data_IF_625279133806
#
_entry.id   IF_625279133806
#
_cell.length_a   1.000
_cell.length_b   1.000
_cell.length_c   1.000
_cell.angle_alpha   90.00
_cell.angle_beta   90.00
_cell.angle_gamma   90.00
#
_symmetry.space_group_name_H-M   'P 1'
#
loop_
_entity.id
_entity.type
_entity.pdbx_description
1 polymer ?
#
# COMPACT_ATOMS: atom_id res chain seq x y z
N UNK A 1 4.04 -6.30 22.13
CA UNK A 1 3.79 -5.30 21.20
C UNK A 1 4.36 -5.32 20.02
N UNK A 2 5.18 -4.49 19.73
CA UNK A 2 5.91 -4.16 18.53
C UNK A 2 6.55 -5.79 17.63
N UNK A 3 6.62 -6.69 17.81
CA UNK A 3 6.82 -7.66 17.38
C UNK A 3 6.12 -8.43 16.54
N UNK A 4 4.87 -8.58 17.79
CA UNK A 4 3.72 -8.65 17.05
C UNK A 4 2.85 -8.19 16.08
N UNK A 5 2.47 -6.91 16.10
CA UNK A 5 2.57 -5.74 14.98
C UNK A 5 3.20 -6.30 13.96
N UNK A 6 4.27 -6.57 13.50
CA UNK A 6 5.03 -6.71 12.79
C UNK A 6 4.94 -7.92 12.07
N UNK A 7 4.80 -9.00 13.50
CA UNK A 7 4.01 -10.44 12.84
C UNK A 7 3.03 -10.53 11.95
N UNK A 8 2.20 -10.12 12.70
CA UNK A 8 0.72 -9.97 11.95
C UNK A 8 0.84 -9.02 10.18
N UNK A 9 1.58 -8.16 10.65
CA UNK A 9 0.95 -7.57 8.74
C UNK A 9 1.96 -8.72 7.65
N UNK A 10 3.44 -9.18 8.55
CA UNK A 10 4.02 -10.29 7.70
C UNK A 10 3.03 -11.18 7.39
N UNK A 11 1.89 -11.69 8.12
CA UNK A 11 1.36 -12.98 8.27
C UNK A 11 0.11 -12.69 7.39
N UNK A 12 -0.54 -10.92 7.26
CA UNK A 12 -1.90 -10.90 6.11
C UNK A 12 -1.01 -10.80 4.77
N UNK A 13 0.28 -10.38 5.08
CA UNK A 13 1.19 -10.22 3.33
C UNK A 13 0.78 -11.69 2.96
N UNK A 14 1.45 -12.21 3.43
CA UNK A 14 1.73 -13.91 2.99
C UNK A 14 -0.36 -14.56 2.91
N UNK A 15 -0.84 -14.51 3.93
CA UNK A 15 -2.43 -14.19 3.55
C UNK A 15 -2.68 -13.88 1.90
N UNK A 16 -2.81 -12.94 1.81
CA UNK A 16 -3.14 -12.00 0.31
C UNK A 16 -2.48 -12.88 -1.00
N UNK A 17 -0.97 -13.19 -0.44
CA UNK A 17 -0.36 -13.41 -1.30
C UNK A 17 -0.77 -15.05 -1.93
N UNK A 18 -1.13 -15.87 -0.96
CA UNK A 18 -1.39 -17.10 -0.79
C UNK A 18 -3.14 -17.50 -1.46
N UNK A 19 -3.74 -16.29 -0.82
CA UNK A 19 -5.34 -16.36 -1.58
C UNK A 19 -5.24 -15.81 -3.25
N UNK A 20 -3.96 -15.41 -3.96
CA UNK A 20 -4.44 -14.42 -4.87
C UNK A 20 -3.27 -15.51 -5.79
N UNK A 21 -2.64 -16.59 -5.29
CA UNK A 21 -1.36 -17.11 -6.58
C UNK A 21 -1.82 -17.99 -6.95
N UNK A 22 -3.52 -18.37 -7.41
CA UNK A 22 -4.30 -19.34 -8.01
C UNK A 22 -5.24 -18.20 -9.15
N UNK A 23 -5.18 -17.14 -9.18
CA UNK A 23 -5.24 -16.35 -10.48
C UNK A 23 -4.61 -16.13 -11.37
N UNK A 24 -5.10 -16.26 -12.57
CA UNK A 24 -4.55 -17.08 -13.75
C UNK A 24 -4.18 -14.90 -14.52
N UNK A 25 -2.91 -15.21 -14.85
CA UNK A 25 -2.21 -14.26 -15.79
C UNK A 25 -1.46 -12.83 -14.97
N UNK A 26 -1.22 -12.04 -15.77
CA UNK A 26 -0.92 -10.74 -14.85
C UNK A 26 -1.73 -10.22 -13.82
N UNK A 27 -2.62 -10.13 -13.69
CA UNK A 27 -4.08 -9.77 -12.77
C UNK A 27 -3.12 -9.99 -11.17
N UNK A 28 -3.19 -11.78 -11.14
CA UNK A 28 -2.43 -12.30 -9.67
C UNK A 28 -1.60 -11.24 -9.00
N UNK A 29 -0.60 -10.35 -9.78
CA UNK A 29 0.01 -9.42 -9.58
C UNK A 29 -0.27 -8.19 -8.37
N UNK A 30 -1.74 -7.41 -9.38
CA UNK A 30 -2.62 -6.51 -8.94
C UNK A 30 -2.75 -6.78 -6.96
N UNK A 31 -3.61 -7.35 -6.39
CA UNK A 31 -3.96 -7.60 -5.18
C UNK A 31 -2.81 -8.31 -4.54
N UNK A 32 -1.48 -9.14 -4.81
CA UNK A 32 -0.23 -9.64 -4.29
C UNK A 32 0.62 -8.25 -4.27
N UNK A 33 0.62 -7.77 -5.05
CA UNK A 33 1.74 -6.53 -5.01
C UNK A 33 1.21 -5.41 -3.91
N UNK A 34 -0.25 -5.00 -4.06
CA UNK A 34 -0.36 -3.85 -3.11
C UNK A 34 -0.77 -4.16 -1.93
N UNK A 35 -0.79 -5.75 -1.51
CA UNK A 35 -0.57 -6.17 0.04
C UNK A 35 0.47 -5.90 0.48
N UNK A 36 1.65 -6.63 -0.31
CA UNK A 36 3.36 -6.55 -0.15
C UNK A 36 3.29 -4.70 0.06
N UNK A 37 3.18 -3.88 -0.88
CA UNK A 37 3.05 -2.16 -0.89
C UNK A 37 2.31 -1.81 0.56
N UNK A 38 1.29 -1.43 0.55
CA UNK A 38 0.87 -1.05 2.14
C UNK A 38 0.92 -1.66 2.98
N UNK A 39 0.54 -3.02 3.27
CA UNK A 39 0.63 -3.65 4.20
C UNK A 39 1.83 -4.18 4.76
N UNK A 40 2.43 -4.55 3.90
CA UNK A 40 4.32 -4.65 3.99
C UNK A 40 5.04 -3.67 4.07
N UNK A 41 5.23 -3.01 3.35
CA UNK A 41 6.50 -2.08 2.82
C UNK A 41 5.99 -0.57 3.91
N UNK A 42 4.96 0.16 3.73
CA UNK A 42 4.50 1.22 4.19
C UNK A 42 3.85 0.85 5.59
N UNK A 43 3.30 -0.34 6.44
CA UNK A 43 3.01 -0.28 7.62
C UNK A 43 4.39 -0.46 8.04
N UNK A 44 5.35 -0.87 7.89
CA UNK A 44 6.62 -0.93 8.66
C UNK A 44 7.31 0.03 8.58
N UNK A 45 7.41 1.02 7.62
CA UNK A 45 7.82 2.50 7.51
C UNK A 45 7.27 3.35 8.16
N UNK A 46 5.78 2.95 8.57
CA UNK A 46 5.21 4.08 9.57
C UNK A 46 5.76 3.58 11.05
N UNK A 47 5.87 2.12 11.31
CA UNK A 47 6.14 1.54 12.53
C UNK A 47 7.36 1.93 13.63
N UNK A 48 8.38 1.67 12.13
CA UNK A 48 9.77 2.53 12.78
C UNK A 48 9.99 3.31 13.65
N UNK A 49 9.20 4.78 13.26
CA UNK A 49 8.88 5.57 14.50
C UNK A 49 8.15 5.34 15.55
N UNK A 50 7.62 4.39 15.87
CA UNK A 50 6.86 3.91 17.15
C UNK A 50 8.02 3.74 17.73
N UNK A 51 9.53 3.08 17.51
CA UNK A 51 10.25 2.52 17.90
C UNK A 51 10.99 2.85 19.07
N UNK A 52 10.60 4.14 19.30
CA UNK A 52 11.59 5.38 20.51
C UNK A 52 10.84 5.35 21.43
N UNK A 53 9.71 5.02 21.56
CA UNK A 53 8.71 5.38 22.86
C UNK A 53 8.54 4.11 23.60
N UNK A 54 9.15 3.02 23.53
CA UNK A 54 9.64 1.80 24.63
C UNK A 54 10.82 1.64 25.27
N UNK A 55 11.37 1.83 26.74
CA UNK A 55 11.95 2.28 27.38
C UNK A 55 13.07 1.03 27.90
N UNK A 56 13.04 0.25 26.98
CA UNK A 56 13.79 -1.45 27.37
C UNK A 56 14.82 -1.18 25.93
N UNK A 57 15.05 -0.73 24.92
CA UNK A 57 15.97 -1.34 24.01
C UNK A 57 16.49 0.30 23.59
N UNK A 58 17.94 0.17 23.08
CA UNK A 58 18.28 1.21 22.30
C UNK A 58 17.80 1.93 21.16
N UNK A 59 17.14 2.57 21.54
CA UNK A 59 16.58 3.80 20.07
C UNK A 59 16.89 3.40 18.67
N UNK A 60 16.75 3.81 17.62
CA UNK A 60 17.74 3.34 16.75
C UNK A 60 17.56 5.04 16.35
N UNK A 61 19.26 5.48 15.67
CA UNK A 61 19.07 6.93 15.83
C UNK A 61 18.35 7.25 14.82
N UNK A 62 17.69 8.52 14.97
CA UNK A 62 16.55 9.34 13.99
C UNK A 62 17.14 9.44 11.99
N UNK A 63 18.34 9.65 12.37
CA UNK A 63 18.90 9.46 10.67
C UNK A 63 18.45 7.98 10.09
N UNK A 64 18.53 6.57 10.97
CA UNK A 64 18.74 5.53 10.36
C UNK A 64 17.29 5.29 10.34
N UNK A 65 16.34 5.32 10.97
CA UNK A 65 14.84 5.61 11.09
C UNK A 65 14.68 6.55 9.76
N UNK A 66 14.99 7.37 9.50
CA UNK A 66 14.62 8.27 8.30
C UNK A 66 14.97 7.24 6.93
N UNK A 67 15.79 7.09 6.90
CA UNK A 67 16.58 6.38 6.13
C UNK A 67 15.90 5.26 5.90
N UNK A 68 15.76 3.91 6.30
CA UNK A 68 14.77 2.71 6.51
C UNK A 68 13.52 2.91 5.98
N UNK A 69 12.86 4.15 6.84
CA UNK A 69 11.50 5.07 6.21
C UNK A 69 11.48 4.96 4.54
N UNK A 70 12.43 5.65 4.33
CA UNK A 70 12.59 6.27 3.16
C UNK A 70 12.55 4.75 1.90
N UNK A 71 13.57 4.22 2.48
CA UNK A 71 14.14 2.76 1.29
C UNK A 71 12.40 1.82 1.50
N UNK A 72 11.78 1.89 2.30
CA UNK A 72 10.56 1.14 2.29
C UNK A 72 9.77 1.81 1.90
N UNK A 73 9.49 2.98 1.67
CA UNK A 73 8.37 4.00 0.87
C UNK A 73 8.74 4.09 -0.37
N UNK A 74 10.39 3.76 -0.80
CA UNK A 74 10.69 3.36 -2.29
C UNK A 74 9.97 1.98 -2.70
N UNK A 75 10.09 0.89 -1.80
CA UNK A 75 9.79 0.04 -2.08
C UNK A 75 8.27 -0.14 -2.39
N UNK A 76 7.41 0.44 -1.29
CA UNK A 76 6.04 1.03 -1.38
C UNK A 76 5.51 0.88 -3.20
N UNK A 77 6.34 2.26 -3.49
CA UNK A 77 5.75 2.94 -4.83
C UNK A 77 6.09 2.24 -5.59
N UNK A 78 7.29 1.45 -5.82
CA UNK A 78 7.88 0.47 -7.10
C UNK A 78 6.43 -0.88 -6.74
N UNK A 79 6.12 -1.05 -5.60
CA UNK A 79 5.77 -2.41 -5.54
C UNK A 79 3.78 -2.10 -6.39
N UNK A 80 3.38 -0.58 -5.80
CA UNK A 80 1.98 -0.07 -6.06
C UNK A 80 2.22 0.23 -7.68
N UNK A 81 2.93 0.46 -8.48
CA UNK A 81 3.24 0.89 -9.59
C UNK A 81 3.11 0.00 -10.41
N UNK A 82 3.66 -1.05 -10.12
CA UNK A 82 3.94 -2.56 -10.85
C UNK A 82 2.70 -3.30 -10.86
N UNK A 83 2.09 -3.06 -9.30
CA UNK A 83 0.30 -3.50 -9.13
C UNK A 83 -0.79 -2.91 -9.67
N UNK A 84 -0.34 -1.31 -9.91
CA UNK A 84 -1.06 -0.80 -11.10
C UNK A 84 -1.24 -1.05 -12.75
N UNK A 85 -0.22 -0.67 -13.02
CA UNK A 85 0.08 -1.31 -14.71
C UNK A 85 -0.43 -2.78 -15.05
N UNK A 86 -0.16 -3.98 -13.88
CA UNK A 86 -0.89 -5.46 -14.37
C UNK A 86 -2.37 -4.75 -14.12
N UNK A 87 -2.89 -4.30 -13.11
CA UNK A 87 -4.63 -4.11 -13.17
C UNK A 87 -5.07 -3.47 -14.32
N UNK A 88 -4.52 -2.68 -14.78
CA UNK A 88 -4.45 -1.42 -16.11
C UNK A 88 -4.39 -2.16 -17.51
N UNK A 89 -3.50 -3.10 -17.14
CA UNK A 89 -3.58 -3.76 -18.64
C UNK A 89 -4.39 -4.99 -18.62
N UNK A 90 -4.56 -5.42 -18.17
CA UNK A 90 -5.26 -6.66 -17.51
C UNK A 90 -7.12 -6.21 -17.91
N UNK A 91 -7.37 -4.69 -17.47
CA UNK A 91 -8.76 -3.85 -17.98
C UNK A 91 -8.84 -4.29 -19.70
N UNK A 92 -7.75 -3.38 -20.11
CA UNK A 92 -7.08 -3.11 -21.60
C UNK A 92 -7.65 -4.36 -22.32
N UNK A 93 -7.11 -5.17 -21.55
CA UNK A 93 -7.01 -6.75 -22.47
C UNK A 93 -8.37 -7.23 -22.70
N UNK A 94 -9.18 -7.26 -21.59
CA UNK A 94 -10.39 -7.53 -21.16
C UNK A 94 -11.40 -6.41 -22.06
N UNK A 95 -11.26 -5.49 -22.34
CA UNK A 95 -12.15 -4.57 -22.91
C UNK A 95 -13.07 -3.97 -21.12
N UNK A 96 -12.57 -3.83 -20.33
CA UNK A 96 -13.12 -3.47 -19.24
C UNK A 96 -13.53 -1.90 -18.93
N UNK A 97 -14.28 -1.16 -18.77
CA UNK A 97 -14.21 0.20 -17.86
C UNK A 97 -13.34 0.10 -16.70
N UNK A 98 -12.84 1.33 -16.53
CA UNK A 98 -11.61 1.67 -15.48
C UNK A 98 -12.55 2.61 -14.74
N UNK A 99 -12.17 2.33 -13.09
CA UNK A 99 -12.39 3.09 -12.09
C UNK A 99 -14.08 3.41 -11.54
N UNK A 100 -14.28 1.89 -12.48
CA UNK A 100 -15.97 2.31 -12.16
C UNK A 100 -16.42 1.80 -10.64
N UNK A 101 -15.72 1.21 -10.17
CA UNK A 101 -15.95 0.34 -8.92
C UNK A 101 -15.68 1.26 -8.07
N UNK A 102 -15.99 1.59 -6.42
CA UNK A 102 -15.54 2.31 -4.96
C UNK A 102 -14.21 2.05 -4.97
N UNK A 103 -13.85 0.40 -5.21
CA UNK A 103 -12.99 -0.26 -4.45
C UNK A 103 -11.60 0.87 -6.13
N UNK A 104 -11.94 0.71 -7.07
CA UNK A 104 -10.56 1.24 -8.45
C UNK A 104 -10.95 2.86 -8.11
N UNK A 105 -11.83 3.60 -7.95
CA UNK A 105 -11.97 4.59 -7.22
C UNK A 105 -11.23 5.14 -6.39
N UNK A 106 -11.50 4.53 -5.17
CA UNK A 106 -10.74 5.10 -3.84
C UNK A 106 -9.28 4.84 -4.11
N UNK A 107 -9.18 3.38 -4.58
CA UNK A 107 -7.64 2.97 -4.96
C UNK A 107 -7.19 3.77 -5.78
N UNK A 108 -7.26 4.28 -6.63
CA UNK A 108 -6.91 5.50 -7.52
C UNK A 108 -6.35 7.05 -7.20
N UNK A 109 -7.23 6.84 -6.13
CA UNK A 109 -6.80 8.48 -5.53
C UNK A 109 -5.67 7.93 -4.28
N UNK A 110 -5.43 6.98 -3.58
CA UNK A 110 -4.92 6.32 -3.01
C UNK A 110 -2.78 5.97 -3.75
N UNK A 111 -3.27 5.59 -4.55
CA UNK A 111 -2.58 5.47 -5.34
C UNK A 111 -1.71 7.03 -5.71
N UNK A 112 -2.41 7.84 -6.09
CA UNK A 112 -1.78 9.02 -6.42
C UNK A 112 -1.34 9.92 -5.09
N UNK A 113 -2.27 9.61 -3.99
CA UNK A 113 -1.88 10.00 -2.88
C UNK A 113 -0.92 9.69 -2.30
N UNK A 114 -0.21 8.46 -2.57
CA UNK A 114 1.15 7.60 -2.34
C UNK A 114 2.08 8.21 -2.88
N UNK A 115 2.34 8.40 -4.32
CA UNK A 115 3.11 9.33 -5.04
C UNK A 115 3.47 10.75 -4.66
N UNK A 116 2.30 11.44 -4.32
CA UNK A 116 2.32 12.54 -3.23
C UNK A 116 2.88 12.80 -2.44
N UNK A 117 3.07 11.78 -1.58
CA UNK A 117 3.13 12.09 -0.10
C UNK A 117 4.69 11.33 0.00
N UNK A 118 5.60 10.48 -1.21
CA UNK A 118 6.68 10.55 -1.47
C UNK A 118 7.40 11.18 -1.99
N UNK A 119 6.91 12.33 -2.90
CA UNK A 119 7.61 13.37 -2.93
C UNK A 119 7.50 14.26 -1.99
N UNK A 120 6.76 14.92 -0.95
CA UNK A 120 6.79 15.41 -0.10
C UNK A 120 7.38 15.26 1.17
N UNK A 121 8.06 13.59 1.23
CA UNK A 121 8.55 13.44 2.29
C UNK A 121 10.39 13.28 1.54
N UNK A 122 10.06 13.16 0.19
CA UNK A 122 11.96 13.88 -0.10
C UNK A 122 12.04 14.96 -0.26
N UNK A 123 11.03 15.96 -0.43
CA UNK A 123 10.99 17.23 0.01
C UNK A 123 11.39 17.90 1.33
N UNK A 124 10.94 17.25 2.15
CA UNK A 124 11.22 17.33 3.63
C UNK A 124 12.56 17.20 3.99
N UNK A 125 13.06 15.77 3.81
CA UNK A 125 14.36 15.13 3.23
C UNK A 125 15.51 16.05 2.78
N UNK A 126 15.91 16.48 1.23
CA UNK A 126 16.66 16.90 0.80
C UNK A 126 16.64 18.28 1.39
N UNK A 127 15.72 18.92 1.12
CA UNK A 127 15.60 20.88 1.33
C UNK A 127 15.58 20.89 3.28
N UNK A 128 15.70 20.25 3.73
CA UNK A 128 15.73 19.91 5.12
C UNK A 128 16.60 21.53 5.49
N UNK A 129 17.63 21.78 5.43
CA UNK A 129 18.63 23.03 5.47
C UNK A 129 17.86 24.35 5.69
N UNK A 130 17.20 24.65 4.19
CA UNK A 130 16.50 25.41 3.74
C UNK A 130 15.56 26.08 4.43
N UNK A 131 14.48 24.83 4.79
CA UNK A 131 13.03 24.82 5.45
C UNK A 131 13.32 25.17 6.92
N UNK A 132 14.66 25.14 7.62
CA UNK A 132 15.07 24.99 8.77
C UNK A 132 15.06 26.28 9.09
N UNK A 133 16.58 27.38 7.85
CA UNK A 133 16.24 28.57 7.58
C UNK A 133 14.96 29.34 7.86
N UNK A 134 14.14 28.68 7.35
CA UNK A 134 13.26 29.75 7.22
C UNK A 134 12.46 29.75 8.34
N UNK A 135 12.88 29.62 9.26
CA UNK A 135 12.07 29.46 10.61
C UNK A 135 10.46 28.99 10.95
N UNK A 136 9.79 29.20 9.83
CA UNK A 136 8.17 28.79 9.58
C UNK A 136 8.26 27.18 9.13
N UNK A 137 7.12 26.41 9.47
CA UNK A 137 6.39 25.21 9.25
C UNK A 137 7.19 24.26 8.33
N UNK A 138 8.88 24.05 9.42
CA UNK A 138 9.11 22.77 9.29
C UNK A 138 9.07 21.37 10.20
N UNK A 139 8.34 22.27 11.51
CA UNK A 139 7.75 20.94 12.15
C UNK A 139 6.44 20.72 11.74
N UNK A 140 5.51 21.80 11.35
CA UNK A 140 3.94 21.72 10.75
C UNK A 140 4.10 20.67 9.28
N UNK A 141 4.90 20.92 8.39
CA UNK A 141 5.08 19.89 7.42
C UNK A 141 5.75 18.79 7.80
N UNK A 142 6.40 18.25 8.68
CA UNK A 142 6.53 16.76 9.15
C UNK A 142 4.95 16.67 10.00
N UNK A 143 4.30 16.82 10.90
CA UNK A 143 3.24 16.79 11.06
C UNK A 143 2.13 16.66 10.31
N UNK A 144 1.94 17.28 9.24
CA UNK A 144 1.08 17.43 8.39
C UNK A 144 1.80 15.98 7.09
N UNK A 145 3.00 15.63 6.86
CA UNK A 145 3.31 14.70 6.18
C UNK A 145 3.06 13.38 7.11
N UNK A 146 3.28 13.80 8.22
CA UNK A 146 2.85 12.27 9.58
C UNK A 146 1.25 12.19 9.59
N UNK A 147 0.71 12.66 9.77
CA UNK A 147 -1.14 12.93 9.80
C UNK A 147 -1.70 12.32 8.07
N UNK A 148 -1.45 12.84 7.38
CA UNK A 148 -1.92 12.62 5.87
C UNK A 148 -1.16 11.09 5.69
N UNK A 149 0.45 10.77 5.63
CA UNK A 149 0.32 9.04 5.56
C UNK A 149 -0.20 8.35 6.54
N UNK A 150 -0.83 8.28 7.91
CA UNK A 150 -1.41 7.58 8.57
C UNK A 150 -2.77 7.71 7.86
N UNK A 151 -3.06 8.59 7.67
CA UNK A 151 -4.61 8.84 6.83
C UNK A 151 -4.76 8.04 5.57
N UNK A 152 -3.70 8.31 5.10
CA UNK A 152 -3.55 7.51 3.48
C UNK A 152 -3.55 6.02 3.70
N UNK A 153 -2.83 5.63 4.92
CA UNK A 153 -2.49 4.04 5.30
C UNK A 153 -3.58 3.60 5.88
N UNK A 154 -4.37 3.98 5.98
CA UNK A 154 -5.84 3.75 6.63
C UNK A 154 -6.57 3.75 5.45
N UNK A 155 -6.76 4.64 4.71
CA UNK A 155 -7.65 4.52 3.42
C UNK A 155 -6.96 3.64 2.75
N UNK A 156 -5.81 3.30 2.38
CA UNK A 156 -5.27 2.22 2.28
C UNK A 156 -6.23 0.81 2.42
N UNK A 157 -5.92 0.08 3.71
CA UNK A 157 -6.44 -0.25 4.57
C UNK A 157 -7.98 -0.89 4.04
N UNK A 158 -8.17 -0.06 4.27
CA UNK A 158 -10.06 0.23 3.75
C UNK A 158 -10.28 0.04 2.32
N UNK A 159 -9.33 0.12 1.40
CA UNK A 159 -9.42 -0.32 0.07
C UNK A 159 -8.71 -1.68 -0.59
N UNK A 160 -8.25 -1.98 0.32
CA UNK A 160 -7.80 -3.59 0.33
C UNK A 160 -8.78 -4.35 0.77
N UNK A 161 -9.79 -3.97 2.26
CA UNK A 161 -10.36 -4.65 2.22
C UNK A 161 -12.21 -4.29 1.30
N UNK A 162 -11.87 -3.32 0.56
CA UNK A 162 -13.11 -3.51 -1.06
C UNK A 162 -12.59 -4.05 -1.86
N UNK A 163 -11.40 -4.54 -2.10
CA UNK A 163 -10.56 -5.45 -2.82
C UNK A 163 -11.58 -6.59 -2.54
N UNK A 164 -11.26 -7.17 -1.33
CA UNK A 164 -11.71 -8.90 -1.06
C UNK A 164 -12.98 -8.82 -0.96
N UNK A 165 -14.00 -7.81 -0.88
CA UNK A 165 -15.16 -7.39 -1.02
C UNK A 165 -16.54 -7.70 -2.11
N UNK A 166 -15.18 -7.08 -3.31
CA UNK A 166 -15.70 -6.93 -4.56
C UNK A 166 -15.78 -8.42 -5.71
N UNK A 167 -16.24 -8.28 -6.36
CA UNK A 167 -16.85 -9.42 -7.25
C UNK A 167 -15.70 -10.30 -7.81
N UNK A 168 -14.21 -9.95 -8.02
CA UNK A 168 -13.54 -10.44 -8.25
C UNK A 168 -13.37 -12.01 -7.47
N UNK A 169 -12.99 -11.35 -5.79
CA UNK A 169 -13.04 -12.44 -4.92
C UNK A 169 -14.24 -13.37 -4.99
N UNK A 170 -15.67 -13.03 -4.64
CA UNK A 170 -16.87 -13.41 -4.65
C UNK A 170 -16.49 -14.67 -5.49
N UNK A 171 -16.38 -14.61 -7.08
CA UNK A 171 -16.31 -15.30 -8.38
C UNK A 171 -15.47 -16.22 -7.92
N UNK A 172 -13.97 -16.00 -7.31
CA UNK A 172 -12.80 -16.73 -7.09
C UNK A 172 -13.68 -18.07 -6.19
N UNK A 173 -14.21 -17.45 -5.13
CA UNK A 173 -14.65 -18.57 -3.79
C UNK A 173 -15.80 -19.50 -4.86
N UNK A 174 -16.29 -18.87 -5.74
CA UNK A 174 -17.42 -20.07 -6.32
C UNK A 174 -16.63 -20.59 -7.56
N UNK A 175 -16.09 -20.00 -8.11
CA UNK A 175 -14.95 -21.29 -8.93
C UNK A 175 -14.03 -22.41 -8.36
N UNK A 176 -13.95 -22.30 -7.04
CA UNK A 176 -12.87 -23.32 -6.60
C UNK A 176 -13.75 -24.37 -6.16
N UNK A 177 -14.70 -24.21 -6.46
CA UNK A 177 -16.19 -25.52 -5.58
C UNK A 177 -16.94 -25.88 -7.15
N UNK A 178 -16.63 -25.63 -8.41
CA UNK A 178 -17.37 -26.25 -9.44
C UNK A 178 -16.36 -25.73 -10.81
N UNK A 179 -16.26 -26.38 -11.42
CA UNK A 179 -15.26 -26.27 -12.64
C UNK A 179 -16.41 -25.62 -13.60
N UNK A 180 -16.59 -24.16 -13.39
CA UNK A 180 -17.82 -23.45 -14.40
C UNK A 180 -16.62 -22.66 -15.15
N UNK A 181 -17.02 -22.57 -15.91
CA UNK A 181 -15.97 -21.89 -17.50
C UNK A 181 -15.56 -20.42 -16.69
N UNK A 182 -14.72 -20.33 -17.37
CA UNK A 182 -13.30 -18.92 -16.78
C UNK A 182 -14.44 -17.46 -17.22
N UNK A 183 -15.87 -17.69 -17.54
CA UNK A 183 -16.77 -16.20 -18.09
C UNK A 183 -17.28 -15.84 -17.10
N UNK A 184 -17.38 -16.09 -16.06
CA UNK A 184 -18.22 -15.63 -15.24
C UNK A 184 -17.31 -14.41 -14.25
N UNK A 185 -16.36 -15.06 -13.99
CA UNK A 185 -15.50 -13.94 -13.29
C UNK A 185 -14.94 -12.54 -14.19
N UNK A 186 -15.54 -12.29 -15.32
CA UNK A 186 -15.41 -11.44 -15.82
C UNK A 186 -16.61 -9.92 -16.37
N UNK A 187 -17.24 -10.14 -15.38
CA UNK A 187 -18.27 -9.39 -15.89
C UNK A 187 -18.11 -7.61 -14.61
N UNK A 188 -17.69 -7.68 -13.68
CA UNK A 188 -17.52 -6.99 -12.42
C UNK A 188 -16.30 -6.26 -12.28
N UNK A 189 -15.15 -6.81 -12.72
CA UNK A 189 -14.11 -5.85 -12.42
C UNK A 189 -13.69 -5.17 -12.71
#
# INVERSE_FOLDING_TARGET
>A
MKTVAIVVSILLVLLFVVLCIWEVGIFKLHPSLMAVSYLGCMFQAIHIFSMDDTSCSPSLPRRKQILIHSFLQVGTIICSIIAFTAIYTTKIQRNKPHFTSWHGFIGLIVFIWSLLQAVAGLFLTIFQRYIRSLRLTYAQLRIYHATSGVLLFTISCFVLILGLASNWFKIFHKSTGKKTDTIDIIINL
#
